data_IF_187995983964
#
_entry.id   IF_187995983964
#
_cell.length_a   1.000
_cell.length_b   1.000
_cell.length_c   1.000
_cell.angle_alpha   90.00
_cell.angle_beta   90.00
_cell.angle_gamma   90.00
#
_symmetry.space_group_name_H-M   'P 1'
#
loop_
_entity.id
_entity.type
_entity.pdbx_description
1 polymer ?
#
# COMPACT_ATOMS: atom_id res chain seq x y z
N UNK A 1 1.84 -19.27 -3.16
CA UNK A 1 2.72 -18.32 -3.59
C UNK A 1 2.05 -17.48 -2.06
N UNK A 2 3.56 -16.82 -1.38
CA UNK A 2 2.77 -16.08 0.17
C UNK A 2 3.05 -14.75 -0.08
N UNK A 3 2.14 -14.27 0.68
CA UNK A 3 2.30 -12.60 0.68
C UNK A 3 3.28 -12.00 0.59
N UNK A 4 4.29 -12.05 1.09
CA UNK A 4 5.64 -12.00 1.44
C UNK A 4 6.84 -12.22 -0.16
N UNK A 5 6.02 -13.61 -0.70
CA UNK A 5 6.64 -13.33 -1.83
C UNK A 5 6.04 -12.73 -2.71
N UNK A 6 5.08 -12.03 -2.85
CA UNK A 6 3.89 -11.33 -3.81
C UNK A 6 4.50 -9.97 -3.72
N UNK A 7 4.78 -9.52 -2.42
CA UNK A 7 5.36 -8.13 -2.24
C UNK A 7 6.83 -8.39 -3.07
N UNK A 8 8.10 -9.10 -2.69
CA UNK A 8 9.15 -9.11 -3.19
C UNK A 8 9.14 -8.76 -5.18
N UNK A 9 8.15 -9.63 -5.06
CA UNK A 9 8.11 -9.85 -6.87
C UNK A 9 7.52 -8.49 -7.30
N UNK A 10 6.77 -8.20 -6.73
CA UNK A 10 6.25 -6.87 -7.17
C UNK A 10 7.88 -5.74 -7.41
N UNK A 11 8.08 -5.46 -6.29
CA UNK A 11 9.60 -4.79 -5.65
C UNK A 11 10.04 -4.95 -6.54
N UNK A 12 10.50 -6.22 -7.48
CA UNK A 12 11.59 -6.35 -8.25
C UNK A 12 11.16 -5.94 -9.62
N UNK A 13 9.86 -5.94 -9.89
CA UNK A 13 9.02 -5.27 -11.02
C UNK A 13 8.90 -3.34 -10.74
N UNK A 14 9.13 -2.75 -10.25
CA UNK A 14 9.33 -2.17 -9.75
C UNK A 14 10.76 -1.11 -9.73
N UNK A 15 11.16 -0.54 -11.02
CA UNK A 15 12.23 0.43 -11.16
C UNK A 15 12.45 1.58 -10.30
N UNK A 16 14.10 1.13 -9.70
CA UNK A 16 14.59 1.88 -8.47
C UNK A 16 13.80 2.14 -7.05
N UNK A 17 13.17 0.66 -6.84
CA UNK A 17 12.65 0.56 -6.01
C UNK A 17 13.58 1.20 -4.41
N UNK A 18 12.94 2.03 -3.38
CA UNK A 18 13.66 1.97 -2.60
C UNK A 18 12.46 2.40 -0.86
N UNK A 19 12.88 0.94 -0.35
CA UNK A 19 12.30 1.11 0.76
C UNK A 19 12.03 2.33 1.91
N UNK A 20 12.95 3.25 1.87
CA UNK A 20 13.47 4.53 2.52
C UNK A 20 12.02 5.74 1.41
N UNK A 21 11.48 5.63 0.70
CA UNK A 21 10.63 6.16 -0.13
C UNK A 21 9.63 6.00 0.09
N UNK A 22 8.52 6.78 0.30
CA UNK A 22 7.31 6.48 0.48
C UNK A 22 6.23 6.16 -0.54
N UNK A 23 6.91 6.87 -2.34
CA UNK A 23 6.47 6.75 -3.19
C UNK A 23 7.16 5.13 -3.38
N UNK A 24 7.64 4.64 -3.55
CA UNK A 24 8.13 3.44 -3.84
C UNK A 24 7.17 2.47 -3.06
N UNK A 25 6.48 2.81 -2.01
CA UNK A 25 5.73 1.83 -1.41
C UNK A 25 4.41 1.93 -1.52
N UNK A 26 4.13 3.47 -1.96
CA UNK A 26 2.74 3.70 -2.57
C UNK A 26 3.00 3.07 -4.04
N UNK A 27 3.57 3.06 -4.72
CA UNK A 27 3.63 2.42 -6.32
C UNK A 27 3.45 0.74 -5.86
N UNK A 28 3.78 -0.08 -4.83
CA UNK A 28 3.81 -1.34 -4.26
C UNK A 28 2.39 -1.58 -3.61
N UNK A 29 1.90 -0.42 -3.43
CA UNK A 29 0.37 -0.80 -2.29
C UNK A 29 -0.63 -0.65 -3.99
N UNK A 30 -0.31 0.21 -4.95
CA UNK A 30 -1.36 0.49 -5.97
C UNK A 30 -1.09 -0.40 -6.98
N UNK A 31 -0.08 -1.18 -6.84
CA UNK A 31 -0.46 -2.31 -8.02
C UNK A 31 -0.62 -3.76 -7.00
N UNK A 32 -0.50 -3.84 -5.64
CA UNK A 32 -1.69 -4.80 -5.00
C UNK A 32 -2.87 -4.48 -4.93
N UNK A 33 -3.70 -3.48 -4.88
CA UNK A 33 -4.52 -2.73 -5.04
C UNK A 33 -5.40 -3.45 -6.53
N UNK A 34 -4.58 -3.47 -7.32
CA UNK A 34 -5.03 -3.66 -8.62
C UNK A 34 -4.70 -5.66 -9.06
N UNK A 35 -3.40 -5.95 -8.57
CA UNK A 35 -3.52 -7.30 -8.56
C UNK A 35 -4.32 -8.16 -7.91
N UNK A 36 -4.79 -7.96 -6.93
CA UNK A 36 -5.66 -8.12 -5.50
C UNK A 36 -7.63 -7.83 -6.22
N UNK A 37 -7.54 -7.05 -6.72
CA UNK A 37 -8.29 -6.75 -7.36
C UNK A 37 -9.18 -6.60 -5.76
N UNK A 38 -8.64 -5.09 -5.08
CA UNK A 38 -9.39 -4.60 -4.04
C UNK A 38 -10.57 -3.57 -4.50
N UNK A 39 -11.49 -3.51 -3.52
CA UNK A 39 -12.41 -2.13 -3.49
C UNK A 39 -11.96 -0.61 -2.89
N UNK A 40 -10.49 -1.08 -2.63
CA UNK A 40 -9.89 0.10 -1.92
C UNK A 40 -9.45 0.95 -3.57
N UNK A 41 -8.63 2.30 -3.43
CA UNK A 41 -7.97 2.77 -4.25
C UNK A 41 -7.63 4.44 -3.75
N UNK A 42 -6.55 4.50 -4.55
CA UNK A 42 -5.75 5.82 -3.97
C UNK A 42 -6.07 6.28 -5.23
N UNK A 43 -6.68 7.63 -4.92
CA UNK A 43 -6.85 8.96 -5.37
C UNK A 43 -5.60 10.13 -5.49
N UNK A 44 -5.69 11.11 -6.04
CA UNK A 44 -5.01 12.10 -5.99
C UNK A 44 -5.67 13.38 -5.95
N UNK A 45 -5.95 13.98 -4.77
CA UNK A 45 -6.45 14.75 -4.26
C UNK A 45 -5.86 16.25 -4.94
N UNK A 46 -6.89 17.44 -4.76
CA UNK A 46 -6.17 19.11 -4.90
C UNK A 46 -5.08 19.09 -4.40
N UNK A 47 -4.21 19.65 -4.84
CA UNK A 47 -2.71 19.96 -5.08
C UNK A 47 -1.89 18.79 -4.29
N UNK A 48 -2.19 17.88 -5.08
CA UNK A 48 -1.16 16.62 -5.51
C UNK A 48 -1.36 15.53 -4.01
N UNK A 49 -1.95 15.90 -2.70
CA UNK A 49 -2.08 14.92 -1.70
C UNK A 49 -2.61 13.33 -2.18
N UNK A 50 -2.01 12.43 -2.01
CA UNK A 50 -2.19 10.99 -2.46
C UNK A 50 -3.12 10.74 -1.34
N UNK A 51 -4.20 10.50 -1.86
CA UNK A 51 -4.94 10.06 -0.32
C UNK A 51 -5.84 8.19 -0.80
N UNK A 52 -5.70 7.55 0.42
CA UNK A 52 -5.84 5.82 0.14
C UNK A 52 -7.39 6.13 0.71
N UNK A 53 -8.32 5.11 -0.31
CA UNK A 53 -9.90 5.07 0.43
C UNK A 53 -9.73 3.94 0.48
N UNK A 54 -9.65 3.30 1.47
CA UNK A 54 -10.15 1.53 2.84
C UNK A 54 -11.50 1.45 2.48
N UNK A 55 -11.80 0.26 1.63
CA UNK A 55 -13.50 -0.34 1.22
C UNK A 55 -13.25 -1.23 2.76
N UNK A 56 -12.68 -1.43 3.27
CA UNK A 56 -12.92 -2.73 4.91
C UNK A 56 -10.95 -2.42 5.35
N UNK A 57 -12.00 -2.95 6.45
CA UNK A 57 -10.69 -3.25 7.91
C UNK A 57 -9.66 -4.05 6.95
N UNK A 58 -10.20 -5.46 6.60
CA UNK A 58 -9.53 -6.34 6.44
C UNK A 58 -8.54 -6.14 5.06
N UNK A 59 -9.31 -5.29 3.87
CA UNK A 59 -7.78 -4.75 3.03
C UNK A 59 -7.26 -3.79 3.61
N UNK A 60 -7.42 -3.07 4.69
CA UNK A 60 -6.30 -2.26 5.37
C UNK A 60 -5.06 -3.21 5.99
N UNK A 61 -5.79 -3.96 6.95
CA UNK A 61 -4.52 -5.24 7.60
C UNK A 61 -4.07 -5.76 5.89
N UNK A 62 -4.68 -6.36 5.49
CA UNK A 62 -3.93 -6.98 3.83
C UNK A 62 -2.50 -5.95 3.02
N UNK A 63 -3.11 -4.28 2.93
CA UNK A 63 -2.16 -3.32 2.87
C UNK A 63 -1.39 -2.90 3.74
N UNK A 64 -1.40 -2.88 4.81
CA UNK A 64 -0.88 -2.28 6.24
C UNK A 64 0.40 -3.63 6.13
N UNK A 65 0.07 -4.95 6.10
CA UNK A 65 1.51 -6.03 5.87
C UNK A 65 2.03 -6.06 4.69
N UNK A 66 1.18 -5.75 3.36
CA UNK A 66 1.91 -5.44 2.29
C UNK A 66 3.23 -4.36 2.41
N UNK A 67 2.95 -3.21 3.02
CA UNK A 67 3.81 -1.90 3.17
C UNK A 67 4.67 -2.62 3.81
N UNK A 68 4.76 -3.05 4.98
CA UNK A 68 5.16 -3.56 5.89
C UNK A 68 6.34 -4.42 5.57
N UNK A 69 5.73 -5.53 4.73
CA UNK A 69 7.52 -6.12 3.57
C UNK A 69 7.82 -5.41 2.56
N UNK A 70 7.08 -4.40 2.17
CA UNK A 70 7.92 -3.38 1.20
C UNK A 70 9.12 -2.47 2.06
N UNK A 71 8.78 -2.55 3.41
CA UNK A 71 9.94 -1.80 4.20
C UNK A 71 10.64 -2.56 4.66
N UNK A 72 10.73 -3.78 4.07
CA UNK A 72 11.64 -5.12 4.86
C UNK A 72 11.50 -5.65 6.29
N UNK A 73 10.28 -4.91 6.67
CA UNK A 73 9.71 -5.77 8.33
C UNK A 73 9.11 -6.50 8.43
N UNK A 74 9.28 -7.58 9.16
CA UNK A 74 8.23 -8.17 10.03
C UNK A 74 6.95 -7.93 10.76
N UNK A 75 7.09 -6.87 11.12
CA UNK A 75 5.90 -6.55 11.68
C UNK A 75 5.10 -5.43 10.89
N UNK A 76 3.51 -5.26 11.20
CA UNK A 76 2.81 -4.42 10.96
C UNK A 76 2.84 -3.42 11.13
N UNK A 77 2.81 -2.32 9.65
CA UNK A 77 3.10 -1.04 10.01
C UNK A 77 1.60 -0.65 9.67
N UNK A 78 1.46 0.85 10.34
CA UNK A 78 0.38 1.56 10.00
C UNK A 78 0.38 1.92 8.97
N UNK A 79 -0.64 1.73 7.76
CA UNK A 79 -0.73 2.10 6.66
C UNK A 79 -0.80 3.80 6.14
N UNK A 80 -1.12 4.52 7.21
CA UNK A 80 -1.29 5.98 7.76
C UNK A 80 0.09 6.14 7.85
N UNK A 81 1.09 5.74 8.49
CA UNK A 81 2.42 6.51 8.73
C UNK A 81 2.84 6.72 6.63
N UNK A 82 2.28 5.75 5.84
CA UNK A 82 2.72 6.19 4.61
C UNK A 82 1.82 6.96 3.62
N UNK A 83 0.81 6.83 4.44
CA UNK A 83 -0.09 7.77 3.06
C UNK A 83 -0.27 9.36 4.08
N UNK A 84 0.66 9.57 5.62
CA UNK A 84 0.89 10.49 6.46
C UNK A 84 -0.36 11.21 6.51
N UNK A 85 -1.28 9.88 7.06
CA UNK A 85 -3.03 9.96 7.48
C UNK A 85 -3.82 10.34 7.12
N UNK A 86 -3.64 10.72 5.09
CA UNK A 86 -4.35 10.70 4.08
C UNK A 86 -4.93 9.18 3.89
N UNK A 87 -5.69 8.63 4.62
CA UNK A 87 -6.32 7.51 4.48
C UNK A 87 -7.91 7.60 4.93
N UNK A 88 -8.88 6.75 4.42
CA UNK A 88 -10.33 7.50 4.47
C UNK A 88 -10.95 6.24 4.57
N UNK A 89 -11.27 5.28 5.33
CA UNK A 89 -12.37 3.87 5.82
C UNK A 89 -13.63 4.43 5.35
N UNK A 90 -13.75 4.13 4.24
CA UNK A 90 -15.46 4.29 3.83
C UNK A 90 -15.94 2.30 4.28
N UNK A 91 -16.62 2.70 5.31
CA UNK A 91 -17.71 1.54 5.97
C UNK A 91 -18.45 1.49 5.04
N UNK A 92 -19.14 0.60 4.28
CA UNK A 92 -20.28 0.12 3.34
C UNK A 92 -21.06 -0.91 4.60
#
# INVERSE_FOLDING_TARGET
>A
MTLRQFVLEIIQNVEGFDAKNKNSIKEVIRLAIEDFRFKSRENVEDEGCEVLYLASNVEENLLSKIAGFALGKEEEINIESVYEGYVIVRKY
#
